data_IF_377933635045
#
_entry.id   IF_377933635045
#
_cell.length_a   1.000
_cell.length_b   1.000
_cell.length_c   1.000
_cell.angle_alpha   90.00
_cell.angle_beta   90.00
_cell.angle_gamma   90.00
#
_symmetry.space_group_name_H-M   'P 1'
#
loop_
_entity.id
_entity.type
_entity.pdbx_description
1 polymer ?
#
# COMPACT_ATOMS: atom_id res chain seq x y z
N UNK A 1 14.20 17.02 -3.36
CA UNK A 1 14.36 16.57 -4.89
C UNK A 1 13.00 15.08 -4.50
N UNK A 2 11.88 14.59 -5.63
CA UNK A 2 11.23 13.47 -5.88
C UNK A 2 11.87 12.02 -5.73
N UNK A 3 11.67 11.40 -5.12
CA UNK A 3 11.93 10.06 -5.32
C UNK A 3 11.54 9.18 -6.42
N UNK A 4 13.08 8.22 -7.38
CA UNK A 4 12.31 7.97 -8.49
C UNK A 4 11.34 7.07 -7.86
N UNK A 5 10.60 6.15 -9.49
CA UNK A 5 9.11 5.47 -9.52
C UNK A 5 9.56 4.29 -8.97
N UNK A 6 11.19 4.17 -9.59
CA UNK A 6 11.61 2.79 -9.58
C UNK A 6 12.51 2.06 -8.09
N UNK A 7 12.37 3.21 -7.01
CA UNK A 7 12.89 3.47 -5.62
C UNK A 7 11.92 3.19 -4.62
N UNK A 8 10.57 3.47 -5.18
CA UNK A 8 9.62 4.37 -4.35
C UNK A 8 8.97 2.51 -4.30
N UNK A 9 8.55 2.24 -2.93
CA UNK A 9 8.14 1.23 -2.85
C UNK A 9 6.49 1.59 -1.96
N UNK A 10 5.58 1.14 -2.47
CA UNK A 10 3.89 1.58 -1.80
C UNK A 10 3.37 0.84 -1.05
N UNK A 11 3.53 0.97 0.61
CA UNK A 11 2.95 0.05 1.40
C UNK A 11 1.63 0.52 1.97
N UNK A 12 0.78 -0.79 1.70
CA UNK A 12 -0.59 -0.87 1.93
C UNK A 12 -0.90 -1.74 2.76
N UNK A 13 -1.37 -0.98 3.87
CA UNK A 13 -1.29 -2.03 5.24
C UNK A 13 -2.22 -0.93 5.96
N UNK A 14 -2.80 -2.18 7.25
CA UNK A 14 -3.69 -1.28 8.20
C UNK A 14 -3.08 -0.45 9.22
N UNK A 15 -3.35 0.62 9.38
CA UNK A 15 -2.62 1.32 10.03
C UNK A 15 -3.00 1.62 12.09
N UNK A 16 -3.22 0.83 12.11
CA UNK A 16 -3.83 0.43 13.78
C UNK A 16 -2.69 0.41 14.98
N UNK A 17 -2.72 0.65 16.27
CA UNK A 17 -1.93 0.42 17.02
C UNK A 17 -1.23 -1.25 17.07
N UNK A 18 -1.87 -2.34 17.16
CA UNK A 18 -1.56 -3.74 17.03
C UNK A 18 -0.89 -3.75 15.49
N UNK A 19 -1.17 -3.33 15.05
CA UNK A 19 -0.42 -3.37 13.67
C UNK A 19 1.32 -2.74 13.44
N UNK A 20 1.28 -1.87 14.15
CA UNK A 20 2.46 -0.54 14.39
C UNK A 20 3.76 -1.60 14.34
N UNK A 21 3.95 -2.42 15.13
CA UNK A 21 5.48 -3.06 14.71
C UNK A 21 5.84 -3.70 13.59
N UNK A 22 5.12 -4.20 13.15
CA UNK A 22 4.93 -4.82 11.73
C UNK A 22 4.91 -4.02 10.43
N UNK A 23 4.31 -2.77 10.97
CA UNK A 23 4.87 -1.75 9.79
C UNK A 23 6.19 -1.18 10.00
N UNK A 24 6.40 -0.79 11.14
CA UNK A 24 7.98 -0.46 11.70
C UNK A 24 8.88 -1.50 10.65
N UNK A 25 9.08 -2.75 11.41
CA UNK A 25 9.51 -3.56 10.77
C UNK A 25 9.63 -3.73 9.06
N UNK A 26 8.40 -3.37 8.45
CA UNK A 26 8.19 -3.26 7.07
C UNK A 26 8.71 -2.31 6.44
N UNK A 27 9.09 -0.92 7.47
CA UNK A 27 9.52 0.57 6.47
C UNK A 27 10.97 0.42 6.82
N UNK A 28 11.37 -0.53 7.87
CA UNK A 28 13.08 -0.52 8.20
C UNK A 28 13.14 -1.52 7.35
N UNK A 29 13.01 -2.53 6.64
CA UNK A 29 13.54 -3.53 5.73
C UNK A 29 13.47 -2.49 4.28
N UNK A 30 12.37 -2.33 4.14
CA UNK A 30 12.41 -0.72 3.00
C UNK A 30 13.22 0.15 2.74
N UNK A 31 13.75 0.85 3.69
CA UNK A 31 14.85 1.91 4.15
C UNK A 31 16.04 0.92 3.94
N UNK A 32 16.68 -0.41 4.86
CA UNK A 32 17.77 -0.75 4.45
C UNK A 32 18.08 -1.46 3.01
N UNK A 33 17.14 -2.00 2.36
CA UNK A 33 17.40 -2.33 1.01
C UNK A 33 17.21 -0.79 -0.09
N UNK A 34 17.40 -0.13 0.88
CA UNK A 34 17.85 0.88 -0.41
C UNK A 34 16.76 2.06 -1.05
N UNK A 35 15.66 1.74 -0.50
CA UNK A 35 14.07 2.12 -0.80
C UNK A 35 13.83 3.11 -0.36
N UNK A 36 12.61 3.74 -1.32
CA UNK A 36 12.01 5.00 -0.18
C UNK A 36 10.50 4.52 0.17
N UNK A 37 10.01 4.22 1.27
CA UNK A 37 8.57 3.89 1.31
C UNK A 37 7.76 4.96 1.64
N UNK A 38 6.32 4.45 0.31
CA UNK A 38 5.51 5.07 0.63
C UNK A 38 4.28 4.82 1.07
N UNK A 39 3.23 5.72 2.16
CA UNK A 39 1.70 5.13 2.28
C UNK A 39 1.31 6.00 2.18
N UNK A 40 -0.01 5.97 2.62
CA UNK A 40 -1.26 7.15 2.41
C UNK A 40 -1.14 8.02 3.40
N UNK A 41 0.21 7.18 5.06
CA UNK A 41 -0.21 8.14 5.93
C UNK A 41 0.47 9.35 5.21
N UNK A 42 1.22 9.85 4.49
CA UNK A 42 1.84 11.27 3.97
C UNK A 42 0.27 12.25 2.84
N UNK A 43 -0.89 11.44 2.44
CA UNK A 43 -1.93 12.03 2.37
C UNK A 43 -2.39 12.94 3.24
N UNK A 44 -1.98 14.11 3.47
CA UNK A 44 -2.40 14.73 4.40
C UNK A 44 -3.80 15.95 3.92
N UNK A 45 -3.66 15.96 2.34
CA UNK A 45 -4.96 17.01 2.14
C UNK A 45 -6.10 16.57 2.02
N UNK A 46 -6.71 16.82 2.98
CA UNK A 46 -8.40 16.44 2.89
C UNK A 46 -9.51 16.87 1.92
N UNK A 47 -9.21 17.93 1.11
CA UNK A 47 -9.81 18.76 -0.12
C UNK A 47 -9.58 17.65 -1.11
N UNK A 48 -8.88 16.54 -1.16
CA UNK A 48 -9.12 16.02 -2.86
C UNK A 48 -9.37 14.14 -2.24
N UNK A 49 -10.40 14.33 -3.24
CA UNK A 49 -11.34 13.03 -3.33
C UNK A 49 -10.07 11.73 -2.86
N UNK A 50 -10.33 10.70 -1.69
CA UNK A 50 -8.94 10.15 -1.06
C UNK A 50 -8.10 8.93 -2.08
N UNK A 51 -9.45 8.36 -3.04
CA UNK A 51 -8.89 7.37 -4.00
C UNK A 51 -7.85 8.09 -5.44
N UNK A 52 -8.22 9.19 -5.71
CA UNK A 52 -7.46 9.60 -6.22
C UNK A 52 -5.73 10.00 -6.03
N UNK A 53 -6.12 10.57 -4.70
CA UNK A 53 -4.42 10.40 -3.66
C UNK A 53 -4.05 8.69 -4.09
N UNK A 54 -4.59 8.06 -3.78
CA UNK A 54 -4.17 6.72 -3.80
C UNK A 54 -3.69 6.49 -4.87
N UNK A 55 -4.36 6.44 -6.66
CA UNK A 55 -3.79 6.59 -7.69
C UNK A 55 -2.64 7.17 -8.04
N UNK A 56 -2.54 8.60 -7.14
CA UNK A 56 -1.21 9.42 -7.45
C UNK A 56 -0.60 8.89 -7.00
N UNK A 57 -0.25 7.95 -5.80
CA UNK A 57 0.83 7.42 -5.14
C UNK A 57 0.87 5.76 -5.43
N UNK A 58 0.34 5.17 -6.21
CA UNK A 58 0.46 3.85 -6.96
C UNK A 58 1.44 4.39 -7.99
N UNK A 59 0.64 5.15 -9.05
CA UNK A 59 1.78 5.95 -9.85
C UNK A 59 2.96 6.36 -9.93
N UNK A 60 3.18 6.73 -8.58
CA UNK A 60 4.65 7.05 -8.29
C UNK A 60 5.53 6.08 -7.87
N UNK A 61 4.93 4.65 -7.54
CA UNK A 61 5.40 3.52 -7.30
C UNK A 61 5.45 2.19 -8.12
N UNK A 62 7.04 1.67 -8.21
CA UNK A 62 7.04 1.25 -9.72
C UNK A 62 7.28 -0.60 -8.43
N UNK A 63 7.32 -0.50 -6.88
CA UNK A 63 7.39 -1.62 -5.96
C UNK A 63 6.15 -1.50 -4.80
N UNK A 64 5.62 -2.44 -4.35
CA UNK A 64 4.70 -2.37 -3.50
C UNK A 64 4.70 -3.41 -2.92
N UNK A 65 4.79 -3.14 -1.26
CA UNK A 65 3.86 -4.46 -0.63
C UNK A 65 2.83 -4.37 0.02
N UNK A 66 2.08 -5.37 0.16
CA UNK A 66 0.34 -5.33 0.43
C UNK A 66 0.43 -6.02 1.38
N UNK A 67 -0.83 -5.57 2.84
CA UNK A 67 -0.37 -6.83 3.31
C UNK A 67 -1.80 -6.69 3.59
N UNK A 68 -2.78 -8.05 3.14
CA UNK A 68 -4.04 -8.45 2.99
C UNK A 68 -4.44 -9.34 4.27
N UNK A 69 -3.39 -9.81 5.48
CA UNK A 69 -3.76 -10.40 5.97
C UNK A 69 -5.20 -10.21 7.49
N UNK A 70 -5.60 -8.76 7.13
CA UNK A 70 -6.47 -8.22 8.16
C UNK A 70 -8.03 -7.95 7.17
N UNK A 71 -8.45 -8.81 6.46
CA UNK A 71 -9.66 -8.63 6.18
C UNK A 71 -10.72 -8.99 6.64
N UNK A 72 -10.62 -9.81 7.76
CA UNK A 72 -11.50 -10.34 8.47
C UNK A 72 -12.72 -9.20 8.94
N UNK A 73 -13.45 -9.50 9.54
CA UNK A 73 -14.62 -8.56 9.90
C UNK A 73 -14.32 -7.49 11.07
N UNK A 74 -14.01 -6.59 10.98
CA UNK A 74 -13.79 -5.34 12.16
C UNK A 74 -14.30 -5.68 13.39
N UNK A 75 -13.54 -5.67 14.58
CA UNK A 75 -14.50 -5.45 16.08
C UNK A 75 -15.13 -3.79 16.39
N UNK A 76 -15.86 -3.78 15.25
CA UNK A 76 -16.58 -2.62 15.38
C UNK A 76 -18.33 -2.41 15.05
N UNK A 77 -18.97 -1.49 15.74
CA UNK A 77 -20.79 -1.16 15.40
C UNK A 77 -20.76 -2.34 14.39
N UNK A 78 -20.71 -1.87 13.61
CA UNK A 78 -21.21 -2.15 11.62
C UNK A 78 -20.76 -3.73 11.46
N UNK A 79 -19.14 -4.48 11.82
CA UNK A 79 -19.33 -5.49 11.79
C UNK A 79 -18.50 -5.81 9.88
N UNK A 80 -18.24 -4.93 9.65
CA UNK A 80 -17.67 -4.84 8.12
C UNK A 80 -16.23 -5.25 7.95
N UNK A 81 -15.98 -6.42 6.82
CA UNK A 81 -14.67 -6.89 6.83
C UNK A 81 -13.51 -5.13 6.35
N UNK A 82 -12.48 -5.38 6.01
CA UNK A 82 -11.33 -4.16 5.69
C UNK A 82 -11.38 -4.73 4.62
N UNK A 83 -12.18 -3.60 3.79
CA UNK A 83 -11.70 -3.78 2.02
C UNK A 83 -10.44 -2.78 1.66
N UNK A 84 -10.15 -2.20 2.63
CA UNK A 84 -9.12 -0.88 1.23
C UNK A 84 -8.38 -1.69 1.19
N UNK A 85 -7.32 -2.26 2.06
CA UNK A 85 -5.73 -3.18 1.16
C UNK A 85 -6.20 -3.92 0.02
N UNK A 86 -7.15 -4.89 -0.15
CA UNK A 86 -7.99 -5.68 -1.35
C UNK A 86 -7.76 -4.95 -2.61
N UNK A 87 -8.49 -3.55 -2.65
CA UNK A 87 -8.91 -2.69 -3.42
C UNK A 87 -7.72 -2.07 -3.78
N UNK A 88 -7.01 -1.30 -2.85
CA UNK A 88 -5.70 -1.19 -3.31
C UNK A 88 -4.93 -2.19 -3.99
N UNK A 89 -4.74 -3.36 -3.46
CA UNK A 89 -4.08 -4.56 -4.17
C UNK A 89 -4.71 -4.47 -5.51
N UNK A 90 -6.02 -4.73 -5.75
CA UNK A 90 -6.32 -4.95 -6.90
C UNK A 90 -6.00 -3.72 -8.23
N UNK A 91 -6.05 -2.32 -7.54
CA UNK A 91 -5.62 -1.10 -8.44
C UNK A 91 -4.21 -0.83 -8.55
N UNK A 92 -3.44 -1.73 -7.96
CA UNK A 92 -2.19 -1.72 -8.34
C UNK A 92 -1.86 -2.78 -9.84
N UNK A 93 -2.74 -3.88 -9.11
CA UNK A 93 -2.86 -5.41 -10.34
C UNK A 93 -2.95 -4.81 -11.41
N UNK A 94 -4.47 -4.09 -11.61
CA UNK A 94 -4.29 -3.25 -13.12
C UNK A 94 -3.65 -2.30 -13.42
N UNK A 95 -3.11 -1.69 -12.66
CA UNK A 95 -2.65 -0.58 -13.36
C UNK A 95 -0.84 -1.21 -13.41
N UNK A 96 -0.06 -2.59 -13.04
CA UNK A 96 0.71 -3.31 -13.58
C UNK A 96 0.00 -3.64 -15.19
N UNK A 97 -1.07 -4.28 -14.96
CA UNK A 97 -1.71 -5.20 -16.31
C UNK A 97 -2.25 -4.35 -17.67
N UNK A 98 -2.26 -3.26 -17.35
CA UNK A 98 -3.61 -2.40 -17.82
C UNK A 98 -2.71 -1.35 -18.61
N UNK A 99 -1.58 -0.56 -17.97
CA UNK A 99 -1.16 0.54 -17.72
C UNK A 99 0.13 1.07 -18.50
N UNK A 100 0.37 0.22 -19.43
CA UNK A 100 1.62 0.14 -20.51
C UNK A 100 2.63 0.17 -20.31
N UNK A 101 3.39 1.14 -19.64
CA UNK A 101 4.51 1.61 -19.32
C UNK A 101 4.28 0.79 -17.43
N UNK A 102 3.74 0.68 -16.83
CA UNK A 102 3.52 0.11 -15.54
C UNK A 102 3.39 -1.35 -15.69
N UNK A 103 4.00 -2.27 -16.50
CA UNK A 103 4.15 -3.17 -16.71
C UNK A 103 5.47 -3.73 -16.04
N UNK A 104 6.08 -2.98 -15.91
CA UNK A 104 7.04 -2.88 -14.81
C UNK A 104 7.13 -2.61 -13.38
N UNK A 105 5.97 -3.00 -12.77
CA UNK A 105 5.19 -2.92 -11.63
C UNK A 105 5.83 -3.87 -11.01
N UNK A 106 5.70 -4.35 -9.86
CA UNK A 106 6.26 -5.38 -9.15
C UNK A 106 5.37 -5.20 -7.85
N UNK A 107 4.87 -6.35 -7.26
CA UNK A 107 4.20 -6.09 -5.71
C UNK A 107 4.73 -7.55 -5.15
N UNK A 108 4.79 -8.08 -3.77
CA UNK A 108 5.07 -8.70 -2.58
C UNK A 108 3.61 -8.47 -1.75
N UNK A 109 2.82 -9.62 -1.97
CA UNK A 109 1.73 -9.71 -0.96
C UNK A 109 2.16 -10.70 -0.08
N UNK A 110 1.79 -10.22 1.19
CA UNK A 110 1.85 -10.71 2.67
C UNK A 110 0.29 -10.92 3.48
N UNK A 111 0.47 -12.14 3.86
CA UNK A 111 -1.02 -12.61 4.09
C UNK A 111 -0.41 -13.66 5.27
N UNK A 112 -1.85 -14.13 5.89
CA UNK A 112 -1.44 -14.82 7.37
C UNK A 112 -1.37 -16.79 6.70
N UNK A 113 -0.72 -17.02 7.13
CA UNK A 113 -0.68 -18.74 7.01
C UNK A 113 -1.49 -19.22 7.53
N UNK A 114 -2.36 -20.28 6.51
CA UNK A 114 -3.03 -20.73 6.12
C UNK A 114 -3.09 -22.21 7.70
#
# INVERSE_FOLDING_TARGET
MAASRSASVFINCPFDTQYQPIFDAVVFCVVACGFVPRCTLELTDVAEVRIDKIYGLIDQCDLSIHDISRTEVADQPYQLPRFNMPLELGIFLGAKRFGGRSSQKRCLILDRAP
#
